data_IF_621820066514
#
_entry.id   IF_621820066514
#
_cell.length_a   1.000
_cell.length_b   1.000
_cell.length_c   1.000
_cell.angle_alpha   90.00
_cell.angle_beta   90.00
_cell.angle_gamma   90.00
#
_symmetry.space_group_name_H-M   'P 1'
#
loop_
_entity.id
_entity.type
_entity.pdbx_description
1 polymer ?
#
# COMPACT_ATOMS: atom_id res chain seq x y z
N UNK A 1 9.83 14.63 -16.78
CA UNK A 1 11.01 14.84 -16.19
C UNK A 1 11.65 13.51 -15.95
N UNK A 2 12.44 12.60 -17.23
CA UNK A 2 12.81 11.18 -17.01
C UNK A 2 13.61 10.75 -15.74
N UNK A 3 13.63 11.22 -14.40
CA UNK A 3 14.42 10.85 -13.27
C UNK A 3 14.01 9.02 -12.95
N UNK A 4 15.23 8.49 -13.62
CA UNK A 4 15.32 7.02 -12.32
C UNK A 4 15.18 7.00 -11.21
N UNK A 5 13.90 5.98 -10.94
CA UNK A 5 13.83 5.53 -9.32
C UNK A 5 15.22 5.44 -8.75
N UNK A 6 15.66 6.09 -7.78
CA UNK A 6 17.16 4.73 -7.18
C UNK A 6 16.17 3.66 -6.97
N UNK A 7 16.81 2.26 -6.66
CA UNK A 7 16.50 1.22 -6.58
C UNK A 7 17.26 0.12 -5.73
N UNK A 8 16.86 0.17 -4.34
CA UNK A 8 17.66 -0.48 -3.19
C UNK A 8 17.58 -1.99 -3.36
N UNK A 9 18.67 -2.52 -3.35
CA UNK A 9 18.65 -4.08 -3.81
C UNK A 9 19.00 -4.15 -2.41
N UNK A 10 18.02 -5.72 -1.78
CA UNK A 10 18.21 -6.11 -0.40
C UNK A 10 18.20 -7.82 -0.33
N UNK A 11 18.76 -8.27 0.41
CA UNK A 11 18.94 -9.58 0.46
C UNK A 11 17.60 -10.33 1.13
N UNK A 12 16.93 -9.81 1.47
CA UNK A 12 15.53 -10.75 2.05
C UNK A 12 14.57 -9.71 2.52
N UNK A 13 13.10 -10.10 1.49
CA UNK A 13 11.91 -9.36 0.92
C UNK A 13 11.89 -8.66 2.41
N UNK A 14 11.76 -9.46 3.88
CA UNK A 14 11.01 -8.29 4.42
C UNK A 14 11.63 -7.24 5.01
N UNK A 15 13.01 -7.59 4.68
CA UNK A 15 13.93 -6.23 4.84
C UNK A 15 13.81 -4.92 3.70
N UNK A 16 13.04 -5.15 2.98
CA UNK A 16 12.55 -4.02 1.85
C UNK A 16 11.26 -3.74 2.13
N UNK A 17 10.38 -4.38 3.00
CA UNK A 17 9.30 -3.72 3.32
C UNK A 17 9.49 -3.18 4.97
N UNK A 18 10.82 -3.71 5.30
CA UNK A 18 10.75 -2.77 6.85
C UNK A 18 11.07 -1.70 6.62
N UNK A 19 12.15 -1.40 5.12
CA UNK A 19 12.59 -0.53 5.06
C UNK A 19 11.79 0.29 4.38
N UNK A 20 10.51 -0.07 3.19
CA UNK A 20 9.27 0.81 2.82
C UNK A 20 8.78 1.09 4.84
N UNK A 21 8.31 0.49 5.50
CA UNK A 21 7.55 0.58 6.49
C UNK A 21 7.96 1.90 7.31
N UNK A 22 9.56 2.25 7.27
CA UNK A 22 10.33 3.35 8.03
C UNK A 22 10.25 4.19 7.25
N UNK A 23 10.33 4.37 5.69
CA UNK A 23 9.68 5.42 5.07
C UNK A 23 8.43 5.80 5.67
N UNK A 24 7.53 5.28 5.38
CA UNK A 24 6.06 5.56 5.59
C UNK A 24 5.81 6.03 6.83
N UNK A 25 6.17 5.37 8.01
CA UNK A 25 6.23 5.92 9.03
C UNK A 25 6.56 7.22 9.34
N UNK A 26 7.99 7.53 9.16
CA UNK A 26 8.60 8.94 9.10
C UNK A 26 8.44 9.45 8.30
N UNK A 27 7.96 9.55 7.34
CA UNK A 27 8.01 10.61 6.15
C UNK A 27 6.28 11.29 5.88
N UNK A 28 5.38 10.03 6.62
CA UNK A 28 3.81 10.21 6.23
C UNK A 28 3.31 9.94 4.76
N UNK A 29 4.22 9.18 4.01
CA UNK A 29 4.56 9.11 2.55
C UNK A 29 4.20 7.81 2.21
N UNK A 30 3.51 7.16 1.81
CA UNK A 30 3.93 6.02 1.51
C UNK A 30 4.68 4.97 1.11
N UNK A 31 5.47 4.15 1.70
CA UNK A 31 6.71 3.48 1.77
C UNK A 31 6.74 2.65 0.30
N UNK A 32 7.54 2.45 -0.53
CA UNK A 32 6.92 1.28 -1.58
C UNK A 32 8.42 -0.07 -1.61
N UNK A 33 7.55 -1.27 -1.73
CA UNK A 33 8.69 -2.57 -1.79
C UNK A 33 7.97 -3.30 -3.01
N UNK A 34 9.02 -3.86 -3.92
CA UNK A 34 8.78 -4.61 -4.52
C UNK A 34 9.52 -6.16 -4.53
N UNK A 35 8.55 -7.45 -4.33
CA UNK A 35 9.11 -8.61 -4.35
C UNK A 35 9.07 -9.50 -5.29
N UNK A 36 9.41 -10.49 -5.45
CA UNK A 36 8.60 -12.31 -6.47
C UNK A 36 7.76 -12.71 -5.62
N UNK A 37 7.23 -13.38 -7.23
CA UNK A 37 6.08 -13.99 -6.66
C UNK A 37 6.26 -15.22 -5.70
N UNK A 38 5.41 -16.15 -5.20
CA UNK A 38 4.77 -17.12 -4.08
C UNK A 38 5.96 -16.75 -2.69
N UNK A 39 7.06 -17.28 -2.63
CA UNK A 39 7.94 -17.26 -1.46
C UNK A 39 7.98 -15.33 -0.70
N UNK A 40 8.72 -15.04 -2.35
CA UNK A 40 8.78 -13.56 -2.55
C UNK A 40 7.89 -12.81 -1.41
N UNK A 41 6.66 -13.16 -1.79
CA UNK A 41 5.22 -12.19 -0.95
C UNK A 41 5.25 -13.26 0.54
N UNK A 42 4.97 -14.53 0.78
CA UNK A 42 5.22 -15.01 1.89
C UNK A 42 5.91 -14.64 3.09
N UNK A 43 7.33 -14.59 2.04
CA UNK A 43 8.60 -13.76 3.24
C UNK A 43 8.47 -12.15 3.91
N UNK A 44 7.93 -11.70 2.81
CA UNK A 44 7.73 -10.49 2.86
C UNK A 44 5.64 -9.92 4.17
N UNK A 45 5.11 -11.08 3.90
CA UNK A 45 3.81 -10.85 5.01
C UNK A 45 4.21 -10.54 6.59
N UNK A 46 5.55 -11.12 7.30
CA UNK A 46 5.62 -10.39 8.77
C UNK A 46 6.05 -9.45 8.91
N UNK A 47 6.64 -8.52 7.73
CA UNK A 47 6.78 -7.30 7.77
C UNK A 47 5.74 -6.36 7.28
N UNK A 48 4.57 -6.32 6.43
CA UNK A 48 3.38 -6.14 6.27
C UNK A 48 2.51 -5.99 7.24
N UNK A 49 2.54 -7.36 8.03
CA UNK A 49 1.94 -6.92 9.55
C UNK A 49 2.30 -6.41 10.43
N UNK A 50 3.74 -5.92 10.59
CA UNK A 50 4.02 -4.91 11.31
C UNK A 50 3.73 -3.66 10.80
N UNK A 51 3.86 -3.41 9.68
CA UNK A 51 3.16 -2.08 9.03
C UNK A 51 1.56 -1.98 9.31
N UNK A 52 0.56 -3.01 9.14
CA UNK A 52 -0.36 -2.65 9.51
C UNK A 52 -1.05 -2.92 11.28
N UNK A 53 -0.14 -3.24 12.23
CA UNK A 53 -0.49 -3.22 13.57
C UNK A 53 0.41 -1.80 13.97
N UNK A 54 1.42 -0.74 13.10
CA UNK A 54 1.75 0.42 13.69
C UNK A 54 1.10 1.72 12.85
N UNK A 55 -0.06 1.26 11.87
CA UNK A 55 -0.47 2.07 11.26
C UNK A 55 0.69 2.92 10.07
N UNK A 56 1.68 1.74 9.38
CA UNK A 56 2.61 2.86 8.60
C UNK A 56 1.88 2.41 7.32
N UNK A 57 2.12 3.37 6.61
CA UNK A 57 1.64 3.68 5.02
C UNK A 57 2.34 3.11 4.31
N UNK A 58 2.02 1.90 3.69
CA UNK A 58 2.78 1.65 2.91
C UNK A 58 2.58 0.64 1.38
N UNK A 59 3.24 0.26 0.44
CA UNK A 59 2.52 -0.25 -1.05
C UNK A 59 3.01 -0.97 -1.44
N UNK A 60 3.10 -2.44 -1.23
CA UNK A 60 3.68 -3.67 -1.62
C UNK A 60 3.07 -4.65 -3.25
N UNK A 61 3.71 -4.36 -3.90
CA UNK A 61 4.19 -5.14 -5.02
C UNK A 61 4.25 -6.37 -4.97
N UNK A 62 3.18 -7.48 -5.30
CA UNK A 62 4.21 -8.82 -5.36
C UNK A 62 3.93 -8.97 -7.45
N UNK A 63 5.39 -9.58 -7.40
CA UNK A 63 5.01 -11.14 -8.58
C UNK A 63 4.14 -11.71 -8.01
N UNK A 64 3.49 -12.34 -9.56
CA UNK A 64 2.39 -13.59 -9.69
C UNK A 64 2.68 -14.55 -10.60
N UNK A 65 2.20 -15.89 -10.56
CA UNK A 65 2.44 -16.64 -11.56
C UNK A 65 1.65 -16.27 -12.84
N UNK A 66 2.34 -16.66 -14.16
CA UNK A 66 1.37 -16.32 -15.23
C UNK A 66 -0.41 -16.64 -14.78
N UNK A 67 -1.03 -15.07 -15.87
CA UNK A 67 -2.80 -16.34 -15.47
C UNK A 67 -2.84 -16.55 -16.60
N UNK A 68 -2.17 -16.95 -17.95
CA UNK A 68 -2.07 -17.86 -18.83
C UNK A 68 -1.75 -19.51 -18.49
N UNK A 69 -1.09 -19.91 -17.08
CA UNK A 69 -0.34 -21.14 -16.73
C UNK A 69 -1.51 -21.17 -14.91
N UNK A 70 -2.35 -20.59 -14.57
CA UNK A 70 -3.12 -20.76 -13.58
C UNK A 70 -3.29 -21.94 -13.53
N UNK A 71 -3.52 -22.53 -12.00
CA UNK A 71 -3.76 -23.80 -12.01
C UNK A 71 -2.93 -25.04 -12.51
N UNK A 72 -1.96 -24.45 -13.42
CA UNK A 72 -0.96 -25.74 -13.69
C UNK A 72 -0.13 -26.08 -12.52
N UNK A 73 0.35 -25.51 -11.37
CA UNK A 73 1.49 -25.36 -11.17
C UNK A 73 2.59 -24.86 -11.53
N UNK A 74 2.44 -23.64 -11.70
CA UNK A 74 3.22 -22.81 -12.48
C UNK A 74 3.98 -22.19 -11.24
N UNK A 75 5.77 -22.41 -11.87
CA UNK A 75 6.96 -21.90 -10.81
C UNK A 75 6.08 -20.47 -9.67
N UNK A 76 6.41 -21.09 -8.18
CA UNK A 76 5.63 -19.65 -7.19
C UNK A 76 4.24 -19.21 -7.43
N UNK A 77 3.66 -20.33 -8.26
CA UNK A 77 1.76 -20.15 -7.69
C UNK A 77 1.34 -20.56 -6.68
N UNK A 78 1.07 -19.13 -6.16
CA UNK A 78 0.31 -19.23 -5.02
C UNK A 78 -0.89 -18.22 -5.00
N UNK A 79 -2.02 -18.16 -4.42
CA UNK A 79 -3.08 -17.19 -4.36
C UNK A 79 -2.51 -15.95 -2.81
N UNK A 80 -1.73 -14.92 -3.23
CA UNK A 80 -1.79 -13.98 -2.20
C UNK A 80 -2.75 -13.09 -1.59
N UNK A 81 -3.52 -13.08 -2.26
CA UNK A 81 -4.59 -11.75 -2.11
C UNK A 81 -5.28 -12.51 -0.88
N UNK A 82 -5.97 -13.50 -0.56
CA UNK A 82 -6.23 -13.70 0.41
C UNK A 82 -5.48 -13.63 1.92
N UNK A 83 -3.88 -14.31 1.50
CA UNK A 83 -3.19 -14.14 2.28
C UNK A 83 -2.86 -12.90 3.13
N UNK A 84 -2.69 -11.80 2.18
CA UNK A 84 -2.61 -10.56 2.72
C UNK A 84 -3.95 -9.50 3.01
N UNK A 85 -5.41 -9.87 2.36
CA UNK A 85 -6.21 -9.27 3.05
C UNK A 85 -6.47 -8.96 4.36
N UNK A 86 -6.45 -9.92 5.14
CA UNK A 86 -6.35 -9.36 6.61
C UNK A 86 -5.26 -8.89 7.39
N UNK A 87 -4.11 -8.25 6.50
CA UNK A 87 -3.26 -7.35 6.83
C UNK A 87 -2.61 -6.30 6.30
N UNK A 88 -3.67 -5.83 5.69
CA UNK A 88 -3.68 -4.57 4.84
C UNK A 88 -5.26 -4.28 4.11
N UNK A 89 -4.93 -2.81 3.83
CA UNK A 89 -6.37 -2.10 3.66
C UNK A 89 -6.81 -2.01 2.08
N UNK A 90 -6.34 -2.70 1.49
CA UNK A 90 -6.68 -3.34 0.46
C UNK A 90 -5.65 -4.56 -0.66
N UNK A 91 -6.00 -5.67 -0.95
CA UNK A 91 -5.36 -6.46 -1.65
C UNK A 91 -6.01 -6.88 -2.93
N UNK A 92 -4.90 -6.58 -4.00
CA UNK A 92 -5.76 -6.97 -5.54
C UNK A 92 -4.76 -7.34 -6.58
N UNK A 93 -5.03 -8.10 -7.15
CA UNK A 93 -4.76 -8.72 -8.32
C UNK A 93 -4.97 -7.89 -9.71
N UNK A 94 -4.06 -7.45 -10.62
CA UNK A 94 -3.70 -6.63 -11.72
C UNK A 94 -3.86 -7.63 -12.75
N UNK A 95 -4.63 -7.56 -13.83
CA UNK A 95 -5.11 -8.65 -15.37
C UNK A 95 -4.91 -7.52 -16.19
N UNK A 96 -5.32 -6.54 -16.20
CA UNK A 96 -4.81 -6.16 -17.50
C UNK A 96 -3.51 -5.12 -17.36
N UNK A 97 -2.61 -5.07 -18.11
CA UNK A 97 -1.73 -4.28 -18.15
C UNK A 97 -1.79 -2.12 -18.19
N UNK A 98 -2.83 -2.01 -18.75
CA UNK A 98 -3.25 -0.83 -18.90
C UNK A 98 -4.11 -0.45 -17.71
N UNK A 99 -4.17 -1.44 -16.38
CA UNK A 99 -4.82 -0.48 -15.36
C UNK A 99 -3.46 -0.86 -14.23
N UNK A 100 -2.56 -0.81 -14.80
CA UNK A 100 -1.64 -1.21 -13.87
C UNK A 100 -1.12 0.02 -12.80
N UNK A 101 -0.77 1.36 -13.58
CA UNK A 101 -0.46 2.35 -13.36
C UNK A 101 -2.13 3.12 -12.28
N UNK A 102 -3.00 2.51 -12.81
CA UNK A 102 -4.34 3.61 -11.77
C UNK A 102 -4.37 2.68 -11.13
N UNK A 103 -4.18 0.93 -10.60
CA UNK A 103 -3.83 0.43 -9.77
C UNK A 103 -3.11 0.80 -8.33
N UNK A 104 -1.36 0.87 -8.92
CA UNK A 104 -1.01 1.23 -8.19
C UNK A 104 -1.17 3.16 -7.56
N UNK A 105 -1.51 3.90 -8.13
CA UNK A 105 -1.76 5.17 -7.68
C UNK A 105 -2.78 5.25 -6.91
N UNK A 106 -3.99 4.26 -6.96
CA UNK A 106 -5.16 3.93 -5.89
C UNK A 106 -5.01 2.98 -4.63
N UNK A 107 -3.45 2.38 -4.70
CA UNK A 107 -2.76 1.70 -3.81
C UNK A 107 -2.14 3.18 -2.31
N UNK A 108 -1.43 3.55 -3.68
CA UNK A 108 -0.83 4.89 -2.91
C UNK A 108 -1.79 5.66 -1.94
N UNK A 109 -3.06 6.05 -2.71
CA UNK A 109 -4.31 6.77 -1.78
C UNK A 109 -4.33 6.02 -1.07
N UNK A 110 -5.26 4.92 -0.89
CA UNK A 110 -5.42 4.11 0.13
C UNK A 110 -5.11 4.07 1.18
N UNK A 111 -3.33 3.62 0.83
CA UNK A 111 -2.64 3.60 2.38
C UNK A 111 -2.61 5.13 2.97
N UNK A 112 -2.59 5.90 2.65
CA UNK A 112 -2.68 7.45 3.26
C UNK A 112 -4.11 7.45 3.55
N UNK A 113 -4.68 6.98 3.61
CA UNK A 113 -6.45 7.67 4.28
C UNK A 113 -6.05 7.17 5.75
N UNK A 114 -6.99 7.91 6.67
CA UNK A 114 -7.58 7.53 7.72
C UNK A 114 -7.72 6.05 7.89
N UNK A 115 -7.78 5.46 8.45
CA UNK A 115 -6.53 4.91 9.29
C UNK A 115 -5.69 4.06 8.16
N UNK A 116 -3.76 4.97 8.59
CA UNK A 116 -2.82 4.87 8.04
C UNK A 116 -2.84 2.99 7.59
N UNK A 117 -1.93 2.80 6.21
CA UNK A 117 -2.16 1.21 6.64
C UNK A 117 -1.45 0.41 5.39
N UNK A 118 -0.68 -0.73 5.30
CA UNK A 118 -0.38 -1.34 3.92
C UNK A 118 -1.49 -1.48 3.18
N UNK A 119 -0.95 -1.59 1.71
CA UNK A 119 -2.00 -2.12 0.75
C UNK A 119 -0.74 -3.10 -0.03
N UNK A 120 -1.57 -4.20 -0.97
CA UNK A 120 -1.07 -5.29 -1.80
C UNK A 120 -1.23 -5.08 -2.78
N UNK A 121 -0.49 -5.06 -3.88
CA UNK A 121 -1.12 -5.30 -5.03
C UNK A 121 -0.38 -6.48 -5.86
N UNK A 122 -1.01 -7.18 -6.61
CA UNK A 122 -0.06 -8.50 -7.04
C UNK A 122 -0.28 -8.34 -8.41
N UNK A 123 0.46 -7.98 -9.35
CA UNK A 123 0.67 -8.80 -10.82
C UNK A 123 1.24 -9.63 -11.38
N UNK A 124 0.65 -10.23 -12.36
CA UNK A 124 0.95 -12.04 -13.34
C UNK A 124 2.65 -11.38 -14.18
N UNK A 125 3.06 -11.92 -14.24
CA UNK A 125 4.07 -12.19 -15.11
C UNK A 125 4.11 -11.40 -16.18
N UNK A 126 3.54 -12.33 -17.09
CA UNK A 126 2.23 -12.05 -18.19
C UNK A 126 1.90 -10.48 -18.43
N UNK A 127 1.17 -10.11 -17.53
CA UNK A 127 0.99 -9.20 -17.64
C UNK A 127 2.10 -7.72 -16.88
N UNK A 128 2.52 -7.78 -16.33
CA UNK A 128 3.72 -6.77 -16.07
C UNK A 128 4.81 -6.42 -17.23
N UNK A 129 4.67 -7.69 -18.17
CA UNK A 129 5.54 -7.35 -19.39
C UNK A 129 4.93 -6.99 -20.97
N UNK A 130 3.08 -7.23 -20.61
CA UNK A 130 2.80 -6.75 -21.62
C UNK A 130 2.81 -5.56 -22.23
N UNK A 131 2.93 -4.88 -23.69
CA UNK A 131 3.35 -3.33 -23.63
C UNK A 131 2.15 -2.56 -23.49
N UNK A 132 2.10 -1.87 -23.13
CA UNK A 132 0.84 -0.86 -23.25
C UNK A 132 1.33 0.55 -23.48
N UNK A 133 0.49 1.52 -23.89
CA UNK A 133 0.63 2.75 -24.03
C UNK A 133 0.35 3.43 -22.65
N UNK A 134 1.33 3.99 -21.92
CA UNK A 134 1.18 4.48 -21.05
C UNK A 134 0.36 5.73 -20.78
N UNK A 135 -0.61 5.24 -19.60
CA UNK A 135 -1.67 6.26 -19.83
C UNK A 135 -1.21 7.34 -18.93
N UNK A 136 -0.97 8.18 -18.43
CA UNK A 136 -0.15 9.40 -17.68
C UNK A 136 -1.53 8.82 -16.35
N UNK A 137 -1.47 8.57 -15.34
CA UNK A 137 -2.59 8.42 -14.32
C UNK A 137 -3.44 10.36 -14.15
N UNK A 138 -4.27 10.17 -14.46
CA UNK A 138 -5.19 11.09 -13.89
C UNK A 138 -4.63 11.66 -12.82
N UNK A 139 -3.88 12.98 -12.77
CA UNK A 139 -3.54 14.36 -11.93
C UNK A 139 -4.71 14.21 -11.03
N UNK A 140 -4.90 13.32 -9.63
CA UNK A 140 -6.00 13.90 -9.03
C UNK A 140 -5.39 13.78 -7.96
N UNK A 141 -5.80 15.17 -8.04
CA UNK A 141 -5.10 16.09 -6.73
C UNK A 141 -5.39 15.82 -5.47
N UNK A 142 -4.89 16.31 -4.69
CA UNK A 142 -5.02 16.26 -2.85
C UNK A 142 -6.13 16.36 -2.61
N UNK A 143 -7.44 15.26 -2.00
CA UNK A 143 -8.17 15.21 -1.81
C UNK A 143 -8.68 16.07 -0.89
N UNK A 144 -9.42 17.12 -1.57
CA UNK A 144 -9.72 18.58 -0.44
C UNK A 144 -11.65 17.99 0.35
N UNK A 145 -11.35 16.83 -0.18
CA UNK A 145 -12.73 16.29 0.85
C UNK A 145 -12.56 15.39 2.40
N UNK A 146 -11.34 15.18 2.49
CA UNK A 146 -11.09 14.69 3.39
C UNK A 146 -10.55 15.77 4.94
N UNK A 147 -10.24 17.44 4.16
CA UNK A 147 -9.61 18.08 4.61
C UNK A 147 -11.27 18.90 5.82
N UNK A 148 -12.08 19.01 4.72
CA UNK A 148 -13.12 19.14 5.23
C UNK A 148 -14.14 18.57 6.06
N UNK A 149 -14.02 17.22 6.27
CA UNK A 149 -14.54 16.35 7.56
C UNK A 149 -13.58 16.21 8.64
N UNK A 150 -12.42 16.21 8.81
CA UNK A 150 -11.76 16.80 10.05
C UNK A 150 -11.51 18.39 10.02
N UNK A 151 -11.92 19.33 9.75
CA UNK A 151 -12.59 20.75 9.95
C UNK A 151 -13.73 21.05 10.94
N UNK A 152 -14.83 19.83 10.61
CA UNK A 152 -15.94 20.08 11.31
C UNK A 152 -15.62 18.85 12.58
N UNK A 153 -15.09 17.80 12.53
CA UNK A 153 -14.33 17.07 13.80
C UNK A 153 -13.59 17.84 15.20
N UNK A 154 -12.66 19.02 14.44
CA UNK A 154 -12.03 19.60 14.71
C UNK A 154 -12.72 20.90 15.88
N UNK A 155 -13.82 21.46 15.06
CA UNK A 155 -14.47 22.40 15.99
C UNK A 155 -15.62 22.07 17.51
N UNK A 156 -15.74 20.53 16.40
CA UNK A 156 -16.52 19.31 17.64
C UNK A 156 -15.66 19.19 19.04
N UNK A 157 -14.42 19.07 18.53
CA UNK A 157 -13.72 18.81 19.47
C UNK A 157 -12.56 19.60 20.29
N UNK A 158 -13.05 20.73 19.71
CA UNK A 158 -12.68 22.03 20.25
C UNK A 158 -13.84 22.81 21.39
N UNK A 159 -15.14 22.68 21.17
CA UNK A 159 -16.08 22.64 21.91
C UNK A 159 -16.26 21.99 23.02
N UNK A 160 -16.21 20.13 23.06
CA UNK A 160 -15.55 19.53 23.78
C UNK A 160 -14.45 19.76 25.04
N UNK A 161 -14.12 19.80 24.62
CA UNK A 161 -12.82 20.98 25.04
C UNK A 161 -12.97 21.95 25.97
N UNK A 162 -13.17 23.14 25.59
CA UNK A 162 -13.68 24.64 26.32
C UNK A 162 -14.93 24.10 27.15
N UNK A 163 -15.51 23.19 27.07
CA UNK A 163 -16.81 22.86 28.03
C UNK A 163 -16.63 22.25 29.47
N UNK A 164 -14.98 21.20 29.09
CA UNK A 164 -14.99 20.19 30.25
C UNK A 164 -14.27 20.67 31.61
N UNK A 165 -14.54 20.43 32.71
CA UNK A 165 -13.78 21.10 34.08
C UNK A 165 -12.45 20.07 34.31
N UNK A 166 -12.50 18.71 33.58
CA UNK A 166 -11.17 17.79 33.79
C UNK A 166 -11.24 17.16 32.31
N UNK A 167 -10.65 18.04 31.26
CA UNK A 167 -10.51 16.70 30.73
C UNK A 167 -9.63 15.53 30.46
N UNK A 168 -9.16 14.69 29.51
CA UNK A 168 -8.30 13.68 30.08
C UNK A 168 -7.99 13.75 28.20
N UNK A 169 -6.97 13.65 27.59
CA UNK A 169 -6.19 13.51 26.45
C UNK A 169 -6.17 12.85 26.07
N UNK A 170 -6.49 11.53 25.13
CA UNK A 170 -5.91 10.10 24.84
C UNK A 170 -5.73 10.67 23.42
N UNK A 171 -3.95 10.41 23.12
CA UNK A 171 -3.76 10.94 21.80
C UNK A 171 -2.90 9.33 20.96
N UNK A 172 -3.50 8.81 19.52
CA UNK A 172 -2.75 7.50 19.10
C UNK A 172 -1.90 7.97 18.29
N UNK A 173 -1.02 6.99 17.76
CA UNK A 173 -0.01 7.10 16.51
C UNK A 173 -0.36 7.69 15.03
N UNK A 174 -1.79 7.55 14.91
CA UNK A 174 -2.04 7.95 13.40
C UNK A 174 -2.04 9.08 13.47
#
# INVERSE_FOLDING_TARGET
RGGRLPLLDVRHEQTAVFAAEAVGKLSRIPGFAAVTAGPGVTNALSAVTGAWMNGSPLVLVGGRAPDYRWGSGALQELDHVPMLAPVTKSATTVHDASEIGATIDAAFRTARTSHRGPTFVDIPMDVFFTPTTSSTPPDTGTSGDADQEIAGDLDRAASILAGAHRPLLVIGSD
#
